data_IF_783930157286
#
_entry.id   IF_783930157286
#
_cell.length_a   1.000
_cell.length_b   1.000
_cell.length_c   1.000
_cell.angle_alpha   90.00
_cell.angle_beta   90.00
_cell.angle_gamma   90.00
#
_symmetry.space_group_name_H-M   'P 1'
#
loop_
_entity.id
_entity.type
_entity.pdbx_description
1 polymer ?
#
# COMPACT_ATOMS: atom_id res chain seq x y z
N UNK A 1 9.09 -7.22 12.67
CA UNK A 1 8.21 -6.81 13.01
C UNK A 1 7.19 -7.58 12.23
N UNK A 2 6.07 -8.09 11.84
CA UNK A 2 4.85 -7.86 11.19
C UNK A 2 4.57 -6.97 10.35
N UNK A 3 4.41 -7.13 8.53
CA UNK A 3 3.91 -6.23 8.09
C UNK A 3 2.69 -5.78 8.75
N UNK A 4 1.49 -6.18 9.38
CA UNK A 4 0.65 -5.86 10.42
C UNK A 4 0.78 -5.03 11.73
N UNK A 5 1.32 -5.08 12.23
CA UNK A 5 2.31 -4.53 13.03
C UNK A 5 2.69 -3.02 12.60
N UNK A 6 3.46 -3.37 11.52
CA UNK A 6 3.90 -1.83 10.98
C UNK A 6 2.57 -0.76 10.54
N UNK A 7 1.87 -1.48 10.17
CA UNK A 7 0.55 -1.07 9.33
C UNK A 7 -0.44 -0.10 10.95
N UNK A 8 -0.55 -1.25 11.88
CA UNK A 8 -1.30 -0.55 12.72
C UNK A 8 -0.30 0.15 13.28
N UNK A 9 0.84 0.44 13.75
CA UNK A 9 1.49 1.71 14.13
C UNK A 9 1.87 2.83 13.64
N UNK A 10 1.68 2.81 11.98
CA UNK A 10 2.19 3.51 11.05
C UNK A 10 1.29 4.30 10.36
N UNK A 11 -0.41 4.23 10.67
CA UNK A 11 -1.37 4.18 9.53
C UNK A 11 -1.06 6.03 9.30
N UNK A 12 -1.21 7.23 10.15
CA UNK A 12 -1.05 8.42 9.80
C UNK A 12 0.34 8.55 8.91
N UNK A 13 1.29 8.00 9.18
CA UNK A 13 2.77 8.25 8.44
C UNK A 13 2.53 7.64 7.26
N UNK A 14 1.56 6.86 6.84
CA UNK A 14 1.61 5.71 5.97
C UNK A 14 0.64 7.08 4.85
N UNK A 15 -0.22 7.51 5.35
CA UNK A 15 -1.06 8.40 4.44
C UNK A 15 -0.59 9.15 3.98
N UNK A 16 0.30 10.24 5.16
CA UNK A 16 1.10 11.37 4.76
C UNK A 16 1.91 10.92 3.44
N UNK A 17 2.62 10.40 3.49
CA UNK A 17 3.88 9.50 2.71
C UNK A 17 3.09 9.59 1.05
N UNK A 18 1.86 8.59 1.37
CA UNK A 18 0.97 8.73 -0.38
C UNK A 18 0.69 10.38 -0.48
N UNK A 19 0.42 11.20 0.57
CA UNK A 19 -0.68 12.54 0.05
C UNK A 19 0.66 12.77 -0.51
N UNK A 20 1.72 12.89 -0.23
CA UNK A 20 2.92 13.86 -0.05
C UNK A 20 3.11 13.57 -1.49
N UNK A 21 2.81 12.26 -2.38
CA UNK A 21 3.41 12.06 -3.49
C UNK A 21 2.47 12.02 -4.53
N UNK A 22 1.06 12.85 -4.35
CA UNK A 22 0.30 12.82 -5.57
C UNK A 22 -0.40 11.75 -5.79
N UNK A 23 -0.45 10.39 -4.32
CA UNK A 23 -1.25 9.51 -4.17
C UNK A 23 -2.85 9.98 -3.34
N UNK A 24 -3.77 8.94 -3.53
CA UNK A 24 -4.96 9.32 -2.95
C UNK A 24 -5.15 7.47 -2.49
N UNK A 25 -6.50 7.83 -1.77
CA UNK A 25 -7.27 6.76 -0.78
C UNK A 25 -5.93 5.72 -0.34
N UNK A 26 -5.27 5.30 0.22
CA UNK A 26 -4.25 4.42 0.31
C UNK A 26 -5.00 3.06 1.51
N UNK A 27 -5.07 2.18 1.14
CA UNK A 27 -5.52 1.30 1.27
C UNK A 27 -4.70 -0.32 1.50
N UNK A 28 -4.87 -0.86 2.01
CA UNK A 28 -4.24 -2.36 2.49
C UNK A 28 -4.86 -3.71 1.78
N UNK A 29 -4.24 -4.70 1.22
CA UNK A 29 -4.71 -5.59 0.72
C UNK A 29 -4.27 -6.88 1.09
N UNK A 30 -4.25 -7.95 0.36
CA UNK A 30 -3.52 -9.10 0.48
C UNK A 30 -3.10 -9.73 1.80
N UNK A 31 -2.56 -10.14 2.32
CA UNK A 31 -1.99 -11.04 3.52
C UNK A 31 -1.95 -10.50 5.16
N UNK A 32 -2.01 -9.36 4.99
CA UNK A 32 -1.78 -8.49 6.08
C UNK A 32 -3.36 -7.78 6.08
N UNK A 33 -3.80 -7.87 5.26
CA UNK A 33 -6.04 -7.82 4.98
C UNK A 33 -6.68 -8.93 5.64
N UNK A 34 -6.00 -9.98 5.46
CA UNK A 34 -7.08 -11.26 6.02
C UNK A 34 -5.92 -11.90 6.89
N UNK A 35 -5.29 -11.16 7.76
CA UNK A 35 -4.53 -11.37 9.11
C UNK A 35 -3.74 -12.86 8.91
N UNK A 36 -2.69 -12.97 7.39
CA UNK A 36 -2.27 -14.43 7.13
C UNK A 36 -0.54 -13.88 7.38
N UNK A 37 -0.77 -12.59 7.67
CA UNK A 37 1.10 -11.97 7.13
C UNK A 37 2.14 -12.72 8.44
N UNK A 38 2.89 -13.19 7.82
CA UNK A 38 4.34 -13.30 8.43
C UNK A 38 5.56 -12.63 8.74
N UNK A 39 6.20 -12.76 9.54
CA UNK A 39 7.25 -11.94 9.59
C UNK A 39 7.86 -11.27 8.53
N UNK A 40 8.08 -12.07 7.36
CA UNK A 40 9.06 -11.77 6.07
C UNK A 40 8.05 -11.53 5.02
N UNK A 41 6.37 -11.37 5.19
CA UNK A 41 5.60 -11.10 3.94
C UNK A 41 5.55 -9.49 3.83
N UNK A 42 5.08 -9.02 2.47
CA UNK A 42 4.97 -7.64 2.21
C UNK A 42 3.82 -7.05 2.50
N UNK A 43 3.90 -5.65 2.68
CA UNK A 43 2.35 -4.73 2.97
C UNK A 43 2.16 -4.69 1.42
N UNK A 44 0.63 -4.73 1.11
CA UNK A 44 0.58 -4.84 -0.33
C UNK A 44 -0.69 -3.24 -0.07
N UNK A 45 0.00 -2.20 -0.50
CA UNK A 45 -0.55 -0.78 -0.52
C UNK A 45 -1.50 -0.41 -2.10
N UNK A 46 -2.39 -0.45 -2.06
CA UNK A 46 -2.98 0.49 -3.16
C UNK A 46 -3.85 1.36 -2.64
N UNK A 47 -2.96 2.60 -3.78
CA UNK A 47 -3.31 3.87 -3.93
C UNK A 47 -3.87 4.03 -5.36
N UNK A 48 -4.82 5.26 -5.02
CA UNK A 48 -5.78 5.71 -6.44
C UNK A 48 -4.97 6.67 -6.65
N UNK A 49 -4.57 6.97 -8.15
CA UNK A 49 -3.65 8.19 -8.62
C UNK A 49 -4.34 9.13 -8.94
N UNK A 50 -3.76 10.81 -9.51
CA UNK A 50 -4.35 11.29 -9.70
C UNK A 50 -3.85 11.53 -10.61
N UNK A 51 -4.01 13.06 -11.88
CA UNK A 51 -4.00 13.35 -12.96
C UNK A 51 -2.30 13.85 -12.91
N UNK A 52 -1.75 13.91 -11.69
CA UNK A 52 -0.29 14.06 -11.65
C UNK A 52 0.62 13.37 -11.10
N UNK A 53 -0.01 12.55 -10.84
CA UNK A 53 0.58 11.55 -10.38
C UNK A 53 1.97 10.61 -11.56
N UNK A 54 2.98 10.49 -10.88
CA UNK A 54 3.87 9.49 -12.16
C UNK A 54 4.68 8.57 -11.57
N UNK A 55 5.00 7.58 -12.38
CA UNK A 55 5.76 6.27 -12.14
C UNK A 55 6.59 6.75 -11.06
N UNK A 56 7.47 7.93 -10.88
CA UNK A 56 8.14 8.21 -9.82
C UNK A 56 7.88 8.55 -8.66
N UNK A 57 6.70 9.21 -8.97
CA UNK A 57 5.62 9.18 -7.30
C UNK A 57 5.66 7.71 -6.65
N UNK A 58 5.24 6.59 -7.77
CA UNK A 58 4.53 5.67 -6.99
C UNK A 58 5.96 5.25 -6.62
N UNK A 59 6.98 5.17 -7.23
CA UNK A 59 8.48 4.79 -6.63
C UNK A 59 9.11 5.35 -5.70
N UNK A 60 8.60 6.38 -5.87
CA UNK A 60 8.84 7.44 -3.94
C UNK A 60 8.04 6.92 -2.93
N UNK A 61 7.23 6.53 -3.13
CA UNK A 61 6.01 6.41 -2.01
C UNK A 61 6.81 4.90 -1.28
N UNK A 62 6.73 4.18 -2.45
CA UNK A 62 7.16 2.65 -1.96
C UNK A 62 8.51 2.43 -1.13
N UNK A 63 9.66 3.15 -1.79
CA UNK A 63 10.47 3.77 -1.08
C UNK A 63 11.08 4.60 0.49
N UNK A 64 9.47 5.67 0.64
CA UNK A 64 9.49 5.83 1.55
C UNK A 64 9.10 4.85 2.80
N UNK A 65 7.76 4.36 2.37
CA UNK A 65 7.15 3.29 3.25
C UNK A 65 8.31 2.44 3.78
N UNK A 66 8.88 1.80 2.79
CA UNK A 66 10.32 0.93 3.32
C UNK A 66 10.59 1.31 4.48
N UNK A 67 11.20 2.80 4.24
CA UNK A 67 12.43 3.42 5.13
C UNK A 67 11.22 3.45 6.49
N UNK A 68 9.96 3.82 6.38
CA UNK A 68 9.00 4.03 7.36
C UNK A 68 9.18 3.14 8.28
N UNK A 69 8.08 2.15 7.43
CA UNK A 69 8.10 0.87 8.22
C UNK A 69 8.99 -0.34 8.23
N UNK A 70 9.90 -0.45 7.89
CA UNK A 70 11.29 -1.25 8.27
C UNK A 70 10.61 -2.56 7.63
N UNK A 71 9.58 -2.80 6.88
CA UNK A 71 8.86 -3.94 5.76
C UNK A 71 9.28 -3.84 4.45
N UNK A 72 8.93 -5.11 3.68
CA UNK A 72 8.95 -5.03 2.46
C UNK A 72 7.19 -4.57 1.61
N UNK A 73 7.19 -3.47 0.94
CA UNK A 73 6.24 -3.23 0.78
C UNK A 73 5.99 -3.10 -0.93
N UNK A 74 4.85 -3.79 -1.32
CA UNK A 74 4.44 -3.21 -3.21
C UNK A 74 3.46 -2.22 -3.23
N UNK A 75 2.88 -1.54 -3.51
CA UNK A 75 2.90 -0.19 -4.14
C UNK A 75 1.88 -0.43 -5.27
N UNK A 76 0.99 -0.89 -5.42
CA UNK A 76 -0.06 -0.77 -6.45
C UNK A 76 -1.26 0.47 -6.93
N UNK A 77 -1.91 0.59 -8.16
CA UNK A 77 -2.59 1.48 -8.31
C UNK A 77 -4.13 0.66 -8.77
N UNK A 78 -4.92 0.54 -9.06
CA UNK A 78 -5.98 -0.34 -9.49
C UNK A 78 -5.77 -0.83 -10.96
N UNK A 79 -5.43 -0.07 -11.65
CA UNK A 79 -5.13 -0.55 -13.33
C UNK A 79 -3.66 -1.59 -13.34
N UNK A 80 -2.78 -1.49 -12.37
CA UNK A 80 -1.89 -2.35 -12.25
C UNK A 80 -2.29 -3.39 -11.08
N UNK A 81 -3.48 -3.62 -11.17
CA UNK A 81 -3.26 -5.21 -10.56
C UNK A 81 -4.00 -6.10 -11.62
N UNK A 82 -3.36 -7.41 -11.29
CA UNK A 82 -3.71 -8.36 -12.92
C UNK A 82 -5.59 -8.10 -12.54
N UNK A 83 -6.18 -8.47 -14.03
CA UNK A 83 -7.43 -8.28 -14.75
C UNK A 83 -7.96 -9.39 -13.54
N UNK A 84 -7.76 -10.47 -13.59
CA UNK A 84 -7.92 -11.89 -13.16
C UNK A 84 -8.36 -11.20 -11.19
N UNK A 85 -7.65 -10.53 -10.90
CA UNK A 85 -7.81 -10.55 -9.40
C UNK A 85 -8.25 -8.75 -8.64
N UNK A 86 -8.59 -7.98 -10.05
CA UNK A 86 -9.17 -6.46 -9.81
C UNK A 86 -9.94 -6.27 -9.02
N UNK A 87 -11.15 -7.11 -9.82
CA UNK A 87 -12.79 -6.81 -8.80
C UNK A 87 -12.29 -7.29 -7.49
N UNK A 88 -12.21 -8.30 -7.07
CA UNK A 88 -11.77 -9.17 -5.69
C UNK A 88 -10.78 -7.93 -4.95
N UNK A 89 -10.11 -7.38 -5.28
CA UNK A 89 -9.26 -6.63 -4.66
C UNK A 89 -9.75 -5.40 -3.87
N UNK A 90 -10.20 -4.73 -5.33
CA UNK A 90 -10.78 -3.68 -4.99
C UNK A 90 -12.31 -3.89 -4.18
N UNK A 91 -13.03 -5.08 -4.11
CA UNK A 91 -14.35 -4.97 -3.19
C UNK A 91 -13.62 -5.29 -2.06
N UNK A 92 -12.52 -6.11 -1.39
CA UNK A 92 -12.12 -6.40 -0.62
C UNK A 92 -10.86 -5.12 0.38
N UNK A 93 -10.78 -4.53 -0.25
CA UNK A 93 -9.27 -3.64 0.48
C UNK A 93 -9.99 -2.86 1.07
N UNK A 94 -8.87 -2.20 2.18
CA UNK A 94 -9.62 -1.23 3.55
C UNK A 94 -8.46 -0.52 3.61
N UNK A 95 -9.35 0.64 3.75
CA UNK A 95 -8.46 1.97 4.17
C UNK A 95 -7.59 1.67 5.07
N UNK A 96 -6.27 2.74 4.99
CA UNK A 96 -5.18 2.66 5.90
C UNK A 96 -5.63 3.70 7.02
#
# INVERSE_FOLDING_TARGET
MKPSDALRTHRAGIRAVVEAHHGRNARVFGSVLHGQDAEDSDLDILIDPTPDTTLFDIGAIRHELIKLLGVRVDVLTPNALPDKFRATVLAEARPV
#
